data_IF_809093807349
#
_entry.id   IF_809093807349
#
_cell.length_a   1.000
_cell.length_b   1.000
_cell.length_c   1.000
_cell.angle_alpha   90.00
_cell.angle_beta   90.00
_cell.angle_gamma   90.00
#
_symmetry.space_group_name_H-M   'P 1'
#
loop_
_entity.id
_entity.type
_entity.pdbx_description
1 polymer ?
#
# COMPACT_ATOMS: atom_id res chain seq x y z
N UNK A 1 -1.52 -2.29 19.68
CA UNK A 1 -1.89 -1.06 19.49
C UNK A 1 -1.15 -0.28 18.75
N UNK A 2 -1.64 0.18 17.43
CA UNK A 2 -1.10 1.41 16.29
C UNK A 2 -0.74 2.57 16.95
N UNK A 3 0.55 2.72 17.00
CA UNK A 3 1.25 4.01 17.57
C UNK A 3 1.69 5.00 15.90
N UNK A 4 0.88 5.78 15.88
CA UNK A 4 1.28 6.87 15.12
C UNK A 4 0.36 7.62 14.91
N UNK A 5 0.33 9.32 14.07
CA UNK A 5 -0.15 10.48 14.04
C UNK A 5 -1.35 10.25 12.91
N UNK A 6 -2.77 10.13 13.08
CA UNK A 6 -3.97 9.49 12.43
C UNK A 6 -3.91 10.27 11.43
N UNK A 7 -3.91 9.34 10.23
CA UNK A 7 -4.23 9.99 8.77
C UNK A 7 -5.05 9.36 7.83
N UNK A 8 -5.10 9.94 6.65
CA UNK A 8 -5.99 9.47 5.33
C UNK A 8 -5.02 8.72 4.85
N UNK A 9 -5.48 7.52 4.45
CA UNK A 9 -4.31 6.76 4.10
C UNK A 9 -4.74 6.23 2.46
N UNK A 10 -3.63 6.21 1.58
CA UNK A 10 -3.90 6.30 0.49
C UNK A 10 -2.87 5.36 -0.40
N UNK A 11 -3.64 4.27 -0.74
CA UNK A 11 -2.23 3.08 -1.52
C UNK A 11 -2.24 3.19 -2.88
N UNK A 12 -0.87 3.50 -3.56
CA UNK A 12 -0.92 3.36 -5.26
C UNK A 12 -1.68 2.41 -5.70
N UNK A 13 -2.93 2.98 -6.58
CA UNK A 13 -3.51 1.51 -7.20
C UNK A 13 -2.88 1.52 -8.54
N UNK A 14 -2.00 2.22 -9.43
CA UNK A 14 -0.84 1.92 -10.29
C UNK A 14 0.21 0.93 -10.07
N UNK A 15 0.46 0.19 -9.12
CA UNK A 15 1.56 -0.56 -8.28
C UNK A 15 0.81 -1.68 -8.84
N UNK A 16 -0.99 -2.03 -9.19
CA UNK A 16 -1.46 -3.67 -8.87
C UNK A 16 -0.78 -4.34 -10.54
N UNK A 17 -0.03 -5.57 -10.17
CA UNK A 17 0.26 -6.00 -11.05
C UNK A 17 1.92 -6.26 -11.30
N UNK A 18 2.26 -4.58 -10.58
CA UNK A 18 3.56 -4.47 -10.67
C UNK A 18 4.50 -5.40 -9.43
N UNK A 19 5.71 -5.85 -9.95
CA UNK A 19 6.93 -5.82 -8.89
C UNK A 19 7.33 -4.85 -8.56
N UNK A 20 7.41 -4.94 -7.09
CA UNK A 20 8.41 -3.93 -6.11
C UNK A 20 9.12 -4.69 -4.95
N UNK A 21 10.19 -3.88 -4.99
CA UNK A 21 11.22 -4.48 -4.34
C UNK A 21 11.22 -3.75 -2.53
N UNK A 22 11.61 -4.69 -1.57
CA UNK A 22 11.72 -4.54 -0.09
C UNK A 22 12.05 -2.96 0.31
N UNK A 23 11.16 -2.44 0.70
CA UNK A 23 11.56 -0.97 1.54
C UNK A 23 10.25 0.42 0.27
N UNK A 24 10.14 -0.06 -1.27
CA UNK A 24 9.96 0.88 -1.70
C UNK A 24 8.07 0.94 -1.12
N UNK A 25 7.80 1.94 -1.63
CA UNK A 25 6.80 3.22 -0.91
C UNK A 25 5.53 2.49 -1.86
N UNK A 26 4.50 1.86 -1.18
CA UNK A 26 3.23 1.21 -1.83
C UNK A 26 1.80 2.34 -2.07
N UNK A 27 2.10 3.02 -0.24
CA UNK A 27 0.85 4.17 0.11
C UNK A 27 1.83 5.33 0.51
N UNK A 28 1.09 6.06 1.18
CA UNK A 28 0.92 7.35 2.12
C UNK A 28 0.30 7.67 3.36
N UNK A 29 0.28 8.12 4.55
CA UNK A 29 -0.62 8.30 5.34
C UNK A 29 -0.32 10.21 5.63
N UNK A 30 -1.42 10.97 5.08
CA UNK A 30 -1.34 11.90 5.15
C UNK A 30 -2.67 12.83 5.63
N UNK A 31 -1.94 13.82 7.00
CA UNK A 31 -2.55 14.67 7.64
C UNK A 31 -3.68 15.42 7.10
N UNK A 32 -5.48 15.25 7.55
CA UNK A 32 -6.32 15.50 7.36
C UNK A 32 -6.55 16.81 6.46
N UNK A 33 -6.12 17.86 7.24
CA UNK A 33 -5.76 19.48 7.40
C UNK A 33 -5.15 20.01 6.60
N UNK A 34 -3.80 19.48 6.91
CA UNK A 34 -2.93 20.44 6.25
C UNK A 34 -2.03 19.74 4.61
N UNK A 35 -2.80 18.47 4.96
CA UNK A 35 -1.86 17.71 3.55
C UNK A 35 -0.84 17.28 3.46
N UNK A 36 0.05 17.48 4.52
CA UNK A 36 1.38 16.82 4.77
C UNK A 36 1.17 15.62 4.77
N UNK A 37 2.83 14.98 4.54
CA UNK A 37 2.68 13.29 4.28
C UNK A 37 2.91 12.77 5.57
N UNK A 38 2.65 12.38 6.66
CA UNK A 38 2.75 11.90 7.85
C UNK A 38 3.91 10.74 7.87
N UNK A 39 3.29 9.64 6.83
CA UNK A 39 4.28 8.43 6.61
C UNK A 39 4.13 7.73 5.48
N UNK A 40 5.03 7.49 5.19
CA UNK A 40 5.19 6.41 3.99
C UNK A 40 5.02 4.53 4.50
N UNK A 41 3.74 4.43 3.57
CA UNK A 41 3.75 2.86 3.49
C UNK A 41 4.87 1.91 2.91
N UNK A 42 5.41 0.89 3.41
CA UNK A 42 6.83 0.27 2.71
C UNK A 42 6.30 -1.28 2.11
N UNK A 43 6.27 -1.60 1.09
CA UNK A 43 6.52 -3.01 0.75
C UNK A 43 7.62 -3.86 1.99
N UNK A 44 7.32 -4.79 3.02
CA UNK A 44 8.31 -5.37 3.53
C UNK A 44 9.29 -6.06 3.12
N UNK A 45 9.16 -6.95 1.55
CA UNK A 45 9.41 -7.35 1.13
C UNK A 45 9.65 -7.66 -0.74
N UNK A 46 10.08 -7.81 -1.46
CA UNK A 46 9.48 -8.02 -2.65
C UNK A 46 8.51 -8.77 -3.09
N UNK A 47 7.77 -8.46 -4.22
CA UNK A 47 7.20 -9.67 -4.90
C UNK A 47 6.02 -8.88 -5.83
N UNK A 48 5.13 -8.89 -6.17
CA UNK A 48 4.11 -8.41 -7.02
C UNK A 48 2.78 -7.98 -5.99
N UNK A 49 2.70 -6.55 -6.61
CA UNK A 49 0.83 -6.29 -5.95
C UNK A 49 0.12 -6.68 -6.55
N UNK A 50 -0.14 -7.68 -5.72
CA UNK A 50 -2.04 -8.08 -6.03
C UNK A 50 -3.15 -7.17 -5.74
N UNK A 51 -2.74 -6.56 -4.61
CA UNK A 51 -4.43 -5.78 -4.10
C UNK A 51 -3.32 -4.47 -3.78
N UNK A 52 -3.99 -3.07 -4.31
CA UNK A 52 -3.76 -1.91 -3.63
C UNK A 52 -5.26 -1.12 -3.78
N UNK A 53 -5.53 -0.86 -2.65
CA UNK A 53 -7.41 -0.87 -2.22
C UNK A 53 -7.16 1.16 -1.61
N UNK A 54 -8.07 2.19 -2.36
CA UNK A 54 -8.09 2.99 -1.64
C UNK A 54 -8.97 2.89 -0.19
N UNK A 55 -7.95 3.03 0.96
CA UNK A 55 -8.98 3.45 2.27
C UNK A 55 -9.50 4.95 2.54
N UNK A 56 -10.73 5.15 2.18
CA UNK A 56 -11.10 6.25 2.68
C UNK A 56 -12.35 6.03 3.82
N UNK A 57 -12.62 7.27 4.89
CA UNK A 57 -12.12 8.05 5.52
C UNK A 57 -11.07 7.45 6.73
N UNK A 58 -11.11 6.62 6.78
CA UNK A 58 -10.24 6.07 7.99
C UNK A 58 -10.29 4.60 7.62
N UNK A 59 -9.27 4.11 7.00
CA UNK A 59 -8.98 2.15 7.33
C UNK A 59 -9.18 2.06 9.05
N UNK A 60 -9.95 1.12 9.25
CA UNK A 60 -10.11 0.41 10.43
C UNK A 60 -8.77 -0.65 10.92
N UNK A 61 -8.23 -0.36 12.30
CA UNK A 61 -7.37 -1.19 12.45
C UNK A 61 -7.84 -2.61 11.84
N UNK A 62 -6.42 -3.79 12.09
CA UNK A 62 -6.23 -4.55 11.08
C UNK A 62 -7.32 -4.57 9.64
N UNK A 63 -7.11 -3.21 8.85
CA UNK A 63 -8.21 -3.59 7.72
C UNK A 63 -6.27 -3.68 6.28
N UNK A 64 -6.76 -4.62 5.56
CA UNK A 64 -5.59 -5.16 4.56
C UNK A 64 -5.40 -4.16 3.67
N UNK A 65 -4.38 -2.96 3.59
CA UNK A 65 -4.05 -1.96 2.83
C UNK A 65 -3.85 -2.20 1.35
N UNK A 66 -2.82 -3.66 1.43
CA UNK A 66 -2.17 -4.01 0.43
C UNK A 66 -1.94 -5.59 0.12
N UNK A 67 -1.74 -6.38 -0.75
CA UNK A 67 -1.23 -7.77 -1.20
C UNK A 67 -0.15 -7.46 -1.38
N UNK A 68 1.02 -8.54 -1.05
CA UNK A 68 2.34 -8.22 -1.99
C UNK A 68 2.54 -9.95 -2.03
N UNK A 69 2.52 -10.33 -3.14
CA UNK A 69 2.47 -11.83 -3.35
C UNK A 69 3.68 -12.30 -4.28
N UNK A 70 4.31 -13.40 -3.96
CA UNK A 70 5.12 -13.94 -4.54
C UNK A 70 4.89 -14.44 -6.47
N UNK A 71 5.84 -14.13 -7.39
CA UNK A 71 5.37 -14.29 -8.46
C UNK A 71 5.85 -15.85 -9.12
N UNK A 72 4.90 -16.98 -9.24
CA UNK A 72 5.29 -18.15 -9.66
C UNK A 72 5.85 -18.34 -10.76
N UNK A 73 4.95 -17.65 -11.87
CA UNK A 73 4.96 -18.09 -13.55
C UNK A 73 3.87 -16.54 -13.72
N UNK A 74 4.92 -16.34 -14.75
CA UNK A 74 4.06 -15.19 -15.34
C UNK A 74 2.94 -16.35 -16.94
N UNK A 75 1.63 -16.33 -16.92
CA UNK A 75 0.97 -16.69 -18.63
C UNK A 75 0.43 -15.39 -18.71
N UNK A 76 0.98 -15.45 -20.36
CA UNK A 76 0.37 -14.64 -21.18
C UNK A 76 -0.42 -15.53 -21.99
N UNK A 77 -2.09 -14.53 -22.11
CA UNK A 77 -2.85 -14.77 -22.48
C UNK A 77 -2.78 -13.89 -24.16
N UNK A 78 -2.78 -14.90 -25.38
CA UNK A 78 -2.96 -14.74 -26.70
C UNK A 78 -4.92 -13.79 -26.57
#
# INVERSE_FOLDING_TARGET
TPTGERGFVFMDKRLRGQQVAAGDVLGIVRHPFSGETLEEIRAPRAGVVVHAGASWPVPLEDTILAIVGDLIEEIAID
#
